data_IF_989188334267
#
_entry.id   IF_989188334267
#
_cell.length_a   1.000
_cell.length_b   1.000
_cell.length_c   1.000
_cell.angle_alpha   90.00
_cell.angle_beta   90.00
_cell.angle_gamma   90.00
#
_symmetry.space_group_name_H-M   'P 1'
#
loop_
_entity.id
_entity.type
_entity.pdbx_description
1 polymer ?
#
# COMPACT_ATOMS: atom_id res chain seq x y z
N UNK A 1 -9.02 62.72 20.92
CA UNK A 1 -10.05 61.67 20.79
C UNK A 1 -11.07 61.40 19.47
N UNK A 2 -10.22 61.45 18.92
CA UNK A 2 -10.87 61.62 17.12
C UNK A 2 -10.23 59.93 16.48
N UNK A 3 -10.92 59.18 16.00
CA UNK A 3 -10.52 57.74 15.67
C UNK A 3 -10.91 57.97 13.74
N UNK A 4 -9.69 58.09 13.42
CA UNK A 4 -9.67 57.81 11.82
C UNK A 4 -9.71 56.39 11.63
N UNK A 5 -10.42 55.61 11.48
CA UNK A 5 -10.04 54.68 10.21
C UNK A 5 -10.61 54.61 8.96
N UNK A 6 -9.43 54.82 8.14
CA UNK A 6 -9.30 54.68 6.69
C UNK A 6 -9.65 53.59 5.95
N UNK A 7 -10.41 53.32 4.98
CA UNK A 7 -10.88 52.56 4.07
C UNK A 7 -9.74 51.91 3.84
N UNK A 8 -9.32 50.23 4.06
CA UNK A 8 -8.99 49.18 3.36
C UNK A 8 -9.69 48.19 2.73
N UNK A 9 -9.74 48.80 1.68
CA UNK A 9 -10.52 47.68 0.44
C UNK A 9 -10.30 46.30 0.68
N UNK A 10 -11.53 45.19 0.83
CA UNK A 10 -11.07 43.71 0.49
C UNK A 10 -11.08 43.47 -0.89
N UNK A 11 -10.29 43.02 -1.19
CA UNK A 11 -9.94 42.44 -2.40
C UNK A 11 -10.35 41.03 -2.37
N UNK A 12 -10.98 41.04 -3.66
CA UNK A 12 -11.93 39.38 -3.77
C UNK A 12 -10.58 38.57 -4.52
N UNK A 13 -10.59 37.71 -3.43
CA UNK A 13 -9.81 36.22 -3.73
C UNK A 13 -10.10 35.54 -4.90
N UNK A 14 -9.49 35.45 -6.19
CA UNK A 14 -9.60 34.56 -7.09
C UNK A 14 -10.56 33.62 -7.21
N UNK A 15 -11.84 33.69 -7.79
CA UNK A 15 -12.05 32.84 -8.85
C UNK A 15 -11.76 31.26 -9.16
N UNK A 16 -12.35 30.02 -8.46
CA UNK A 16 -12.42 28.89 -8.94
C UNK A 16 -12.22 28.81 -10.74
N UNK A 17 -11.00 28.36 -10.91
CA UNK A 17 -10.47 27.77 -11.55
C UNK A 17 -11.69 27.24 -12.76
N UNK A 18 -12.21 27.68 -14.43
CA UNK A 18 -13.00 27.12 -14.58
C UNK A 18 -12.10 25.47 -15.28
N UNK A 19 -12.58 24.45 -14.26
CA UNK A 19 -12.03 23.39 -15.24
C UNK A 19 -12.49 23.16 -16.47
N UNK A 20 -11.35 23.23 -17.46
CA UNK A 20 -11.43 22.80 -18.29
C UNK A 20 -11.58 21.56 -18.85
N UNK A 21 -13.22 21.55 -19.37
CA UNK A 21 -14.24 19.92 -19.73
C UNK A 21 -13.43 19.28 -20.85
N UNK A 22 -12.10 18.88 -20.55
CA UNK A 22 -12.04 17.66 -21.58
C UNK A 22 -12.43 16.86 -21.48
N UNK A 23 -13.78 16.78 -21.95
CA UNK A 23 -14.86 14.99 -21.22
C UNK A 23 -14.65 13.72 -21.81
N UNK A 24 -13.68 13.82 -22.25
CA UNK A 24 -12.91 12.76 -22.44
C UNK A 24 -12.55 11.55 -21.40
N UNK A 25 -11.25 12.62 -20.91
CA UNK A 25 -9.87 12.28 -19.77
C UNK A 25 -10.45 12.31 -18.58
N UNK A 26 -11.24 13.57 -18.16
CA UNK A 26 -11.89 13.36 -16.87
C UNK A 26 -13.40 12.46 -16.93
N UNK A 27 -14.05 11.98 -17.71
CA UNK A 27 -15.02 10.80 -17.43
C UNK A 27 -14.25 9.21 -16.85
N UNK A 28 -12.92 9.20 -17.72
CA UNK A 28 -11.77 8.09 -17.35
C UNK A 28 -11.52 8.25 -16.07
N UNK A 29 -11.06 9.24 -15.67
CA UNK A 29 -10.86 9.45 -14.31
C UNK A 29 -11.93 9.03 -13.31
N UNK A 30 -13.06 9.79 -13.48
CA UNK A 30 -14.47 10.03 -12.51
C UNK A 30 -14.32 8.10 -12.78
N UNK A 31 -14.46 7.51 -13.48
CA UNK A 31 -15.08 6.21 -13.59
C UNK A 31 -13.96 5.49 -12.76
N UNK A 32 -12.66 5.72 -12.33
CA UNK A 32 -11.57 5.07 -12.27
C UNK A 32 -11.97 5.26 -10.58
N UNK A 33 -12.01 6.10 -10.23
CA UNK A 33 -12.58 7.17 -8.77
C UNK A 33 -14.07 5.85 -8.28
N UNK A 34 -14.72 6.05 -9.10
CA UNK A 34 -15.79 5.61 -8.85
C UNK A 34 -15.90 3.92 -8.16
N UNK A 35 -14.62 3.03 -9.48
CA UNK A 35 -14.81 1.84 -9.46
C UNK A 35 -13.74 1.60 -8.53
N UNK A 36 -12.93 2.20 -7.94
CA UNK A 36 -11.95 2.40 -6.92
C UNK A 36 -12.46 2.39 -5.26
N UNK A 37 -12.93 3.66 -5.06
CA UNK A 37 -14.37 3.54 -3.97
C UNK A 37 -15.05 2.15 -3.91
N UNK A 38 -15.60 2.15 -4.91
CA UNK A 38 -16.37 0.50 -4.29
C UNK A 38 -16.29 -0.73 -4.24
N UNK A 39 -14.32 -0.55 -4.48
CA UNK A 39 -13.96 -1.57 -3.61
C UNK A 39 -13.85 -1.73 -2.08
N UNK A 40 -14.28 -3.07 -1.32
CA UNK A 40 -14.79 -3.13 -0.01
C UNK A 40 -13.20 -2.89 0.26
N UNK A 41 -12.59 -2.48 1.89
CA UNK A 41 -11.77 -3.09 2.61
C UNK A 41 -11.04 -4.41 2.38
N UNK A 42 -10.11 -4.90 2.32
CA UNK A 42 -9.13 -5.71 1.60
C UNK A 42 -9.81 -7.39 3.10
N UNK A 43 -10.28 -6.93 4.04
CA UNK A 43 -10.47 -7.28 5.10
C UNK A 43 -11.91 -8.53 4.73
N UNK A 44 -13.19 -7.76 4.25
CA UNK A 44 -14.39 -8.14 4.03
C UNK A 44 -14.28 -8.77 2.57
N UNK A 45 -13.48 -8.39 1.69
CA UNK A 45 -12.87 -8.83 0.33
C UNK A 45 -12.46 -10.81 1.22
N UNK A 46 -11.91 -10.73 1.93
CA UNK A 46 -11.20 -12.16 2.27
C UNK A 46 -12.60 -12.92 3.45
N UNK A 47 -13.31 -12.15 3.97
CA UNK A 47 -14.42 -13.02 4.58
C UNK A 47 -15.26 -13.59 3.98
N UNK A 48 -16.08 -12.30 2.69
CA UNK A 48 -16.39 -12.88 2.10
C UNK A 48 -16.69 -14.30 0.69
N UNK A 49 -14.93 -13.95 0.43
CA UNK A 49 -14.43 -15.36 -0.38
C UNK A 49 -14.61 -16.36 0.68
N UNK A 50 -14.15 -16.49 2.27
CA UNK A 50 -14.22 -17.50 2.87
C UNK A 50 -15.73 -18.31 3.02
N UNK A 51 -16.48 -17.32 3.23
CA UNK A 51 -18.31 -18.05 3.35
C UNK A 51 -18.44 -18.50 1.76
N UNK A 52 -18.14 -17.97 0.69
CA UNK A 52 -19.09 -18.23 -0.75
C UNK A 52 -17.82 -19.80 -0.54
N UNK A 53 -16.57 -20.00 0.07
CA UNK A 53 -16.12 -21.24 0.18
C UNK A 53 -16.72 -22.42 0.85
N UNK A 54 -17.17 -21.71 1.94
CA UNK A 54 -17.83 -22.73 2.84
C UNK A 54 -19.02 -23.18 2.28
N UNK A 55 -20.26 -22.31 1.74
CA UNK A 55 -21.14 -22.25 1.13
C UNK A 55 -21.24 -23.42 -0.53
N UNK A 56 -20.17 -22.94 -1.11
CA UNK A 56 -19.91 -24.18 -2.12
C UNK A 56 -19.24 -24.92 -2.24
N UNK A 57 -18.81 -25.44 -1.13
CA UNK A 57 -18.22 -26.60 -0.84
C UNK A 57 -19.01 -27.44 -0.39
N UNK A 58 -20.39 -27.46 0.58
CA UNK A 58 -21.58 -27.65 0.86
C UNK A 58 -22.34 -28.07 0.03
N UNK A 59 -22.18 -27.11 -1.32
CA UNK A 59 -23.57 -27.67 -2.93
C UNK A 59 -22.20 -28.41 -3.54
N UNK A 60 -21.11 -28.55 -3.61
CA UNK A 60 -20.47 -29.25 -4.49
C UNK A 60 -20.77 -30.55 -3.92
N UNK A 61 -20.24 -31.25 -2.49
CA UNK A 61 -20.80 -32.34 -2.11
C UNK A 61 -21.54 -32.98 -2.21
N UNK A 62 -22.85 -31.87 -1.94
CA UNK A 62 -24.35 -32.21 -2.27
C UNK A 62 -24.40 -32.87 -3.39
N UNK A 63 -24.00 -32.31 -3.96
CA UNK A 63 -24.34 -32.48 -6.04
C UNK A 63 -23.10 -33.66 -6.40
N UNK A 64 -22.22 -34.39 -4.94
CA UNK A 64 -21.51 -35.42 -5.57
C UNK A 64 -20.20 -35.06 -6.44
N UNK A 65 -19.77 -33.53 -6.64
CA UNK A 65 -19.06 -33.78 -7.49
C UNK A 65 -17.36 -34.29 -7.62
N UNK A 66 -16.81 -34.78 -8.36
CA UNK A 66 -15.56 -35.65 -8.35
C UNK A 66 -14.59 -35.10 -9.29
N UNK A 67 -13.72 -34.87 -9.38
CA UNK A 67 -12.37 -34.83 -10.14
C UNK A 67 -11.58 -36.26 -9.69
N UNK A 68 -10.68 -36.60 -11.20
CA UNK A 68 -9.62 -37.34 -11.47
C UNK A 68 -8.38 -36.24 -11.34
N UNK A 69 -7.45 -36.14 -10.23
CA UNK A 69 -6.21 -35.78 -10.41
C UNK A 69 -5.28 -36.17 -11.47
N UNK A 70 -5.05 -35.27 -12.14
CA UNK A 70 -3.82 -35.93 -13.67
C UNK A 70 -2.31 -36.06 -13.12
N UNK A 71 -1.95 -35.95 -11.83
CA UNK A 71 -0.88 -36.21 -11.34
C UNK A 71 -0.38 -37.78 -10.63
N UNK A 72 -1.84 -37.83 -9.40
CA UNK A 72 -1.97 -39.40 -9.00
C UNK A 72 -3.02 -40.34 -9.92
N UNK A 73 -3.88 -39.55 -10.59
CA UNK A 73 -4.47 -40.48 -10.96
C UNK A 73 -5.91 -40.95 -10.41
N UNK A 74 -6.06 -40.48 -8.91
CA UNK A 74 -6.79 -40.69 -8.05
C UNK A 74 -8.23 -39.73 -8.15
N UNK A 75 -9.10 -40.41 -7.61
CA UNK A 75 -10.86 -39.97 -7.99
C UNK A 75 -10.72 -39.02 -6.45
N UNK A 76 -10.61 -37.71 -6.42
CA UNK A 76 -10.79 -36.72 -5.40
C UNK A 76 -12.14 -36.09 -5.45
N UNK A 77 -12.78 -36.49 -4.15
CA UNK A 77 -14.07 -35.82 -3.71
C UNK A 77 -14.19 -34.16 -2.99
N UNK A 78 -15.07 -33.75 -3.80
CA UNK A 78 -15.86 -32.44 -2.99
C UNK A 78 -16.14 -32.67 -1.52
N UNK A 79 -15.26 -32.07 -0.21
CA UNK A 79 -15.34 -31.93 1.10
C UNK A 79 -16.31 -31.00 1.33
N UNK A 80 -17.01 -31.43 2.08
CA UNK A 80 -18.40 -30.40 2.92
C UNK A 80 -17.48 -29.94 4.17
N UNK A 81 -17.41 -28.50 4.00
CA UNK A 81 -17.09 -27.37 5.22
C UNK A 81 -17.97 -27.22 6.23
N UNK A 82 -19.25 -27.51 6.34
CA UNK A 82 -20.32 -27.81 7.02
C UNK A 82 -20.78 -28.70 7.73
N UNK A 83 -19.96 -30.04 7.30
CA UNK A 83 -20.40 -31.26 7.81
C UNK A 83 -19.54 -31.06 9.19
N UNK A 84 -19.55 -32.08 9.88
CA UNK A 84 -19.04 -32.06 11.57
C UNK A 84 -17.22 -32.57 11.42
N UNK A 85 -17.15 -33.28 10.03
CA UNK A 85 -16.23 -33.27 10.36
C UNK A 85 -15.06 -32.26 9.28
N UNK A 86 -16.60 -31.62 8.80
CA UNK A 86 -15.27 -30.54 7.94
C UNK A 86 -15.22 -29.17 8.78
N UNK A 87 -16.30 -28.51 9.69
CA UNK A 87 -15.48 -28.07 10.90
C UNK A 87 -14.91 -27.96 11.67
N UNK A 88 -14.69 -29.63 12.27
CA UNK A 88 -13.71 -30.02 12.69
C UNK A 88 -12.36 -29.82 12.57
N UNK A 89 -12.42 -30.33 10.73
CA UNK A 89 -10.59 -29.89 10.14
C UNK A 89 -10.67 -27.93 9.98
N UNK A 90 -11.52 -27.77 9.92
CA UNK A 90 -11.50 -26.32 9.48
C UNK A 90 -11.25 -25.48 11.02
N UNK A 91 -11.33 -25.85 12.07
CA UNK A 91 -11.22 -24.96 13.18
C UNK A 91 -9.59 -25.81 13.57
N UNK A 92 -9.52 -27.27 13.54
CA UNK A 92 -8.09 -27.50 14.10
C UNK A 92 -7.32 -27.54 13.33
N UNK A 93 -7.29 -26.73 12.35
CA UNK A 93 -6.15 -26.36 11.39
C UNK A 93 -6.22 -25.02 10.67
N UNK A 94 -6.93 -24.42 11.34
CA UNK A 94 -7.07 -22.70 11.23
C UNK A 94 -6.11 -22.11 12.13
N UNK A 95 -5.24 -22.26 12.76
CA UNK A 95 -3.97 -21.54 13.40
C UNK A 95 -2.73 -22.22 12.42
N UNK A 96 -2.95 -23.23 12.28
CA UNK A 96 -1.59 -23.69 11.56
C UNK A 96 -2.06 -23.41 10.25
N UNK A 97 -2.75 -23.03 9.15
CA UNK A 97 -3.09 -22.43 8.30
C UNK A 97 -2.26 -20.91 8.35
N UNK A 98 -2.87 -20.12 9.12
CA UNK A 98 -2.43 -19.09 9.22
C UNK A 98 -0.80 -18.73 9.49
N UNK A 99 0.01 -19.42 10.75
CA UNK A 99 0.87 -19.64 10.85
C UNK A 99 2.07 -20.53 9.62
N UNK A 100 1.36 -21.31 9.47
CA UNK A 100 1.96 -22.10 7.96
C UNK A 100 1.75 -21.01 6.10
N UNK A 101 1.51 -19.62 6.77
CA UNK A 101 1.63 -18.93 5.43
C UNK A 101 2.82 -18.78 5.21
N UNK A 102 3.64 -18.86 4.49
CA UNK A 102 4.78 -18.70 3.49
C UNK A 102 5.14 -17.51 3.90
N UNK A 103 4.73 -16.21 3.33
CA UNK A 103 4.69 -14.86 3.27
C UNK A 103 4.89 -14.43 4.69
N UNK A 104 3.75 -15.19 6.02
CA UNK A 104 3.56 -14.25 6.86
C UNK A 104 4.86 -14.18 8.10
N UNK A 105 5.29 -15.46 8.32
CA UNK A 105 6.79 -15.38 9.00
C UNK A 105 7.90 -14.68 8.46
N UNK A 106 7.81 -14.75 7.34
CA UNK A 106 8.96 -13.95 6.57
C UNK A 106 9.16 -12.65 7.00
N UNK A 107 8.03 -12.19 6.23
CA UNK A 107 7.21 -10.35 6.47
C UNK A 107 7.50 -9.99 8.20
N UNK A 108 7.30 -10.95 8.71
CA UNK A 108 7.48 -10.60 10.75
C UNK A 108 9.02 -10.42 10.83
N UNK A 109 9.46 -11.32 10.49
CA UNK A 109 10.89 -11.22 10.50
C UNK A 109 11.81 -10.23 10.06
N UNK A 110 11.29 -10.23 8.96
CA UNK A 110 11.77 -8.53 7.85
C UNK A 110 11.64 -7.37 8.61
N UNK A 111 10.39 -7.14 9.52
CA UNK A 111 9.58 -6.06 9.73
C UNK A 111 10.51 -5.99 11.50
N UNK A 112 11.07 -6.95 12.16
CA UNK A 112 12.12 -6.64 13.35
C UNK A 112 12.72 -6.25 12.63
N UNK A 113 13.87 -6.69 12.08
CA UNK A 113 14.81 -6.13 11.44
C UNK A 113 15.09 -4.52 11.12
N UNK A 114 13.96 -4.04 10.08
CA UNK A 114 13.49 -2.90 9.85
C UNK A 114 12.94 -2.04 11.17
N UNK A 115 12.06 -2.47 11.80
CA UNK A 115 12.24 -1.60 12.97
C UNK A 115 13.28 -1.45 14.05
N UNK A 116 13.61 -2.48 13.99
CA UNK A 116 15.21 -1.81 14.92
C UNK A 116 16.20 -1.00 14.04
N UNK A 117 15.99 -1.00 12.94
CA UNK A 117 17.12 -0.33 12.42
C UNK A 117 16.84 1.24 12.31
N UNK A 118 14.95 1.38 11.88
CA UNK A 118 14.03 2.63 11.91
C UNK A 118 14.45 2.93 13.50
N UNK A 119 13.87 2.39 14.81
CA UNK A 119 14.06 3.17 15.71
C UNK A 119 15.01 3.59 16.71
N UNK A 120 16.12 2.95 15.90
CA UNK A 120 18.28 3.17 16.32
C UNK A 120 18.10 4.44 15.78
N UNK A 121 17.19 4.86 14.54
CA UNK A 121 17.97 6.16 14.17
C UNK A 121 18.76 5.61 12.69
N UNK A 122 19.53 4.42 12.64
CA UNK A 122 19.86 4.21 12.07
C UNK A 122 20.03 4.38 10.40
N UNK A 123 18.99 3.99 9.82
CA UNK A 123 17.93 4.58 8.28
C UNK A 123 18.10 5.95 8.32
N UNK A 124 17.58 7.03 9.26
CA UNK A 124 17.77 8.42 9.12
C UNK A 124 19.29 8.76 9.02
N UNK A 125 20.19 8.86 9.40
CA UNK A 125 21.38 8.75 9.62
C UNK A 125 22.00 8.47 7.92
N UNK A 126 21.84 7.19 8.13
CA UNK A 126 22.34 6.58 6.87
C UNK A 126 21.90 7.60 5.82
N UNK A 127 20.64 7.50 5.33
CA UNK A 127 20.24 8.44 3.80
C UNK A 127 20.44 9.83 4.54
N UNK A 128 20.82 10.50 5.49
CA UNK A 128 21.43 12.16 5.51
C UNK A 128 22.21 11.91 4.86
N UNK A 129 23.40 10.98 5.53
CA UNK A 129 24.72 10.89 5.54
C UNK A 129 25.17 10.36 3.95
N UNK A 130 24.62 9.58 3.21
CA UNK A 130 24.81 9.18 1.66
C UNK A 130 24.43 10.57 1.01
N UNK A 131 23.36 11.02 1.46
CA UNK A 131 22.99 12.42 0.66
C UNK A 131 23.68 14.06 0.32
N UNK A 132 24.57 14.24 2.17
CA UNK A 132 24.87 14.95 2.26
C UNK A 132 26.78 14.62 1.79
N UNK A 133 27.09 13.26 1.33
CA UNK A 133 28.55 13.40 1.46
C UNK A 133 29.03 13.41 -0.30
N UNK A 134 27.66 13.48 -1.26
CA UNK A 134 27.75 13.05 -2.61
C UNK A 134 28.34 14.24 -3.47
N UNK A 135 29.10 14.25 -4.01
CA UNK A 135 29.58 15.77 -5.21
C UNK A 135 28.67 15.88 -6.37
N UNK A 136 28.64 17.10 -6.10
CA UNK A 136 27.51 17.61 -7.31
C UNK A 136 27.24 17.16 -8.62
N UNK A 137 28.03 16.58 -9.20
CA UNK A 137 27.38 16.31 -10.40
C UNK A 137 27.04 15.14 -10.08
N UNK A 138 26.66 14.17 -9.69
CA UNK A 138 25.76 12.69 -9.14
C UNK A 138 25.15 12.68 -8.01
N UNK A 139 24.58 14.09 -7.83
CA UNK A 139 24.14 14.43 -6.48
C UNK A 139 22.49 13.95 -7.12
N UNK A 140 21.78 14.18 -8.57
CA UNK A 140 20.65 13.39 -9.15
C UNK A 140 20.53 12.35 -9.15
N UNK A 141 21.27 11.48 -9.61
CA UNK A 141 21.37 9.63 -9.77
C UNK A 141 21.50 9.42 -8.37
N UNK A 142 22.09 9.73 -7.60
CA UNK A 142 22.10 9.28 -5.90
C UNK A 142 20.86 9.38 -5.21
N UNK A 143 20.18 10.74 -5.51
CA UNK A 143 19.15 10.96 -5.21
C UNK A 143 17.88 9.92 -5.30
N UNK A 144 17.88 9.73 -6.76
CA UNK A 144 16.94 8.75 -7.03
C UNK A 144 17.56 7.59 -6.52
N UNK A 145 18.43 6.81 -6.33
CA UNK A 145 19.07 5.85 -5.77
C UNK A 145 18.37 5.44 -3.95
N UNK A 146 19.08 6.87 -3.57
CA UNK A 146 18.18 6.87 -1.95
C UNK A 146 16.82 6.76 -1.83
N UNK A 147 15.82 7.59 -2.82
CA UNK A 147 14.39 7.19 -3.21
C UNK A 147 14.03 5.77 -3.22
N UNK A 148 14.57 5.20 -4.26
CA UNK A 148 14.65 3.67 -4.80
C UNK A 148 14.40 2.66 -3.41
N UNK A 149 15.91 2.84 -2.93
CA UNK A 149 16.12 2.23 -1.75
C UNK A 149 15.35 2.50 0.00
N UNK A 150 14.65 3.66 -0.54
CA UNK A 150 14.04 4.06 0.67
C UNK A 150 12.94 3.47 1.09
N UNK A 151 12.04 2.75 0.21
CA UNK A 151 11.14 1.71 0.04
C UNK A 151 11.60 0.61 1.54
N UNK A 152 12.64 -0.08 1.30
CA UNK A 152 13.16 -0.98 2.27
C UNK A 152 13.23 -0.16 3.71
N UNK A 153 13.36 1.03 3.91
CA UNK A 153 13.48 2.05 5.14
C UNK A 153 11.91 2.33 5.59
N UNK A 154 10.91 1.69 4.64
CA UNK A 154 9.76 1.84 5.10
C UNK A 154 8.96 3.07 5.18
N UNK A 155 9.18 3.82 6.29
CA UNK A 155 8.52 5.22 6.47
C UNK A 155 9.70 6.06 6.53
N UNK A 156 11.19 6.05 6.74
CA UNK A 156 11.98 6.82 6.58
C UNK A 156 12.38 7.40 5.54
N UNK A 157 12.44 6.46 4.42
CA UNK A 157 12.74 6.86 2.71
C UNK A 157 11.68 7.86 2.15
N UNK A 158 10.13 7.52 2.84
CA UNK A 158 8.67 8.67 2.13
C UNK A 158 9.01 9.83 2.83
N UNK A 159 9.36 10.02 3.71
CA UNK A 159 9.23 11.39 4.62
C UNK A 159 10.73 11.97 4.64
N UNK A 160 11.32 11.13 4.29
CA UNK A 160 12.82 12.51 4.80
C UNK A 160 13.62 12.40 3.72
N UNK A 161 13.27 11.58 2.68
CA UNK A 161 13.94 11.62 1.12
C UNK A 161 13.98 13.04 0.18
N UNK A 162 12.30 13.36 0.38
CA UNK A 162 12.02 14.55 -0.73
C UNK A 162 12.41 15.80 0.15
N UNK A 163 12.31 16.08 1.38
CA UNK A 163 12.85 17.32 2.01
C UNK A 163 14.13 17.55 2.02
N UNK A 164 14.98 16.19 2.13
CA UNK A 164 16.65 16.29 2.10
C UNK A 164 17.01 16.58 0.62
N UNK A 165 15.98 15.80 -0.60
CA UNK A 165 16.37 16.87 -1.83
C UNK A 165 16.11 17.88 -2.49
N UNK A 166 15.25 18.29 -1.27
CA UNK A 166 14.65 19.87 -1.85
C UNK A 166 16.16 20.70 -1.10
N UNK A 167 16.32 20.72 0.05
CA UNK A 167 17.54 21.02 0.95
C UNK A 167 18.88 21.31 -0.36
N UNK A 168 18.94 19.97 -1.12
CA UNK A 168 20.50 19.88 -1.79
C UNK A 168 20.22 20.89 -2.98
N UNK A 169 18.83 20.47 -3.36
CA UNK A 169 18.58 21.20 -4.78
C UNK A 169 19.01 22.95 -4.47
N UNK A 170 18.31 23.38 -3.41
CA UNK A 170 18.97 24.84 -3.16
C UNK A 170 20.22 25.21 -2.80
N UNK A 171 20.98 24.45 -2.31
CA UNK A 171 22.21 24.41 -2.10
C UNK A 171 22.78 24.68 -3.26
N UNK A 172 22.59 23.94 -4.42
CA UNK A 172 22.94 23.88 -5.43
C UNK A 172 22.40 24.75 -6.77
N UNK A 173 21.70 25.69 -6.14
CA UNK A 173 21.23 26.93 -6.93
C UNK A 173 19.84 25.88 -7.88
N UNK A 174 19.14 24.93 -7.76
CA UNK A 174 18.54 24.10 -8.40
C UNK A 174 17.23 24.77 -7.98
N UNK A 175 16.07 24.77 -8.53
CA UNK A 175 14.36 24.19 -8.17
C UNK A 175 14.30 23.59 -7.20
N UNK A 176 13.44 23.76 -5.96
CA UNK A 176 13.32 22.62 -5.19
C UNK A 176 12.12 21.57 -5.44
N UNK A 177 11.36 22.20 -6.30
CA UNK A 177 10.02 21.26 -6.50
C UNK A 177 9.68 20.54 -8.16
N UNK A 178 10.77 20.64 -8.72
CA UNK A 178 11.45 20.14 -10.17
C UNK A 178 11.40 18.23 -10.18
#
# INVERSE_FOLDING_TARGET
MAKEISSEKQSPQATGQPSNDNGGSNRVLRWIEVMGNKLPHPFWLFVWICIIVVVVSAISAWTGVRAIDPGTGEVINALNLLSGEGLRMFVEEMVTNFAGFAPFGLVLVMLMGVSIAERSGLMTVAMRTIAFSVPKKVVLPVIFIIGACGNIGSDAGIVIVPPIAALIFMQMGLSPIA
#
